data_IF_859415399587
#
_entry.id   IF_859415399587
#
_cell.length_a   1.000
_cell.length_b   1.000
_cell.length_c   1.000
_cell.angle_alpha   90.00
_cell.angle_beta   90.00
_cell.angle_gamma   90.00
#
_symmetry.space_group_name_H-M   'P 1'
#
loop_
_entity.id
_entity.type
_entity.pdbx_description
1 polymer ?
#
# COMPACT_ATOMS: atom_id res chain seq x y z
N UNK A 1 -3.99 -8.87 35.55
CA UNK A 1 -4.59 -7.49 35.00
C UNK A 1 -3.88 -7.00 33.90
N UNK A 2 -3.33 -7.99 33.07
CA UNK A 2 -2.71 -7.86 32.07
C UNK A 2 -3.50 -8.47 30.80
N UNK A 3 -4.54 -9.21 31.04
CA UNK A 3 -5.12 -10.12 29.99
C UNK A 3 -6.19 -9.21 29.50
N UNK A 4 -7.18 -8.32 30.35
CA UNK A 4 -8.25 -7.85 29.76
C UNK A 4 -7.89 -6.12 28.90
N UNK A 5 -6.59 -5.99 29.25
CA UNK A 5 -6.26 -4.69 27.80
C UNK A 5 -6.19 -5.14 26.73
N UNK A 6 -5.45 -6.02 26.23
CA UNK A 6 -5.11 -6.91 25.27
C UNK A 6 -5.98 -7.05 24.64
N UNK A 7 -7.02 -8.32 25.00
CA UNK A 7 -8.66 -8.64 24.23
C UNK A 7 -9.01 -7.47 23.84
N UNK A 8 -9.64 -6.26 24.86
CA UNK A 8 -10.14 -4.96 24.50
C UNK A 8 -9.40 -4.01 23.43
N UNK A 9 -7.76 -3.94 23.51
CA UNK A 9 -7.48 -3.26 22.07
C UNK A 9 -7.37 -4.45 20.73
N UNK A 10 -7.39 -5.84 21.15
CA UNK A 10 -7.71 -6.68 19.72
C UNK A 10 -9.10 -6.46 19.53
N UNK A 11 -10.26 -6.44 20.47
CA UNK A 11 -11.53 -6.39 19.84
C UNK A 11 -12.14 -4.67 19.14
N UNK A 12 -11.09 -3.50 20.13
CA UNK A 12 -10.82 -2.47 18.97
C UNK A 12 -10.88 -2.38 17.35
N UNK A 13 -9.38 -2.96 17.19
CA UNK A 13 -9.41 -3.30 15.74
C UNK A 13 -9.97 -4.24 14.91
N UNK A 14 -10.89 -4.82 15.57
CA UNK A 14 -12.25 -5.08 14.64
C UNK A 14 -12.99 -3.81 13.81
N UNK A 15 -12.80 -2.76 14.18
CA UNK A 15 -13.51 -1.91 14.02
C UNK A 15 -12.49 -0.20 14.06
N UNK A 16 -11.33 -0.32 12.97
CA UNK A 16 -10.65 0.36 12.18
C UNK A 16 -10.88 1.93 12.36
N UNK A 17 -12.05 2.04 12.07
CA UNK A 17 -12.98 3.41 11.67
C UNK A 17 -13.40 4.08 13.27
N UNK A 18 -14.08 3.47 14.09
CA UNK A 18 -14.00 3.66 15.30
C UNK A 18 -13.10 4.07 16.25
N UNK A 19 -12.11 2.94 16.51
CA UNK A 19 -10.64 3.29 17.09
C UNK A 19 -10.29 4.51 16.37
N UNK A 20 -9.59 4.64 15.26
CA UNK A 20 -9.35 6.30 14.83
C UNK A 20 -9.97 7.31 14.91
N UNK A 21 -11.00 6.96 15.03
CA UNK A 21 -11.75 8.19 15.37
C UNK A 21 -11.77 8.60 17.25
N UNK A 22 -11.74 7.35 18.00
CA UNK A 22 -11.09 7.39 19.06
C UNK A 22 -9.97 8.17 19.75
N UNK A 23 -8.63 7.71 18.99
CA UNK A 23 -7.79 7.90 19.22
C UNK A 23 -6.69 9.47 18.68
N UNK A 24 -7.89 9.59 17.63
CA UNK A 24 -7.45 10.94 16.83
C UNK A 24 -7.52 12.22 17.77
N UNK A 25 -8.36 12.20 18.96
CA UNK A 25 -7.89 13.67 19.76
C UNK A 25 -6.95 13.89 20.33
N UNK A 26 -6.25 12.39 20.65
CA UNK A 26 -5.02 12.22 21.60
C UNK A 26 -4.00 12.66 20.35
N UNK A 27 -3.69 12.27 19.61
CA UNK A 27 -3.07 13.18 17.95
C UNK A 27 -3.31 14.38 17.97
N UNK A 28 -4.55 14.93 17.76
CA UNK A 28 -4.34 16.60 18.03
C UNK A 28 -3.53 17.19 19.22
N UNK A 29 -4.16 16.54 20.08
CA UNK A 29 -3.62 17.30 21.44
C UNK A 29 -1.98 17.09 21.56
N UNK A 30 -1.33 15.84 20.94
CA UNK A 30 0.09 15.93 21.01
C UNK A 30 0.73 16.90 20.07
N UNK A 31 0.19 16.89 18.56
CA UNK A 31 0.60 17.88 18.09
C UNK A 31 0.29 19.61 18.29
N UNK A 32 -0.31 19.85 19.05
CA UNK A 32 -0.93 21.00 19.67
C UNK A 32 0.58 21.67 20.56
N UNK A 33 0.79 20.58 21.17
CA UNK A 33 2.12 20.61 22.31
C UNK A 33 3.31 21.08 21.31
N UNK A 34 3.26 20.82 19.92
CA UNK A 34 4.55 20.87 19.37
C UNK A 34 4.34 21.86 18.68
N UNK A 35 3.43 22.83 18.48
CA UNK A 35 2.78 24.00 17.29
C UNK A 35 3.23 23.42 16.29
N UNK A 36 2.17 22.05 16.05
CA UNK A 36 2.29 21.71 14.42
C UNK A 36 0.41 21.69 14.29
N UNK A 37 0.17 21.54 13.25
CA UNK A 37 -1.01 21.52 12.47
C UNK A 37 -1.64 20.76 12.09
N UNK A 38 -3.07 20.38 12.46
CA UNK A 38 -3.07 18.71 11.51
C UNK A 38 -3.29 18.75 10.26
N UNK A 39 -3.96 20.22 9.88
CA UNK A 39 -4.29 20.40 8.76
C UNK A 39 -3.00 20.22 7.58
N UNK A 40 -2.02 21.17 7.84
CA UNK A 40 -1.00 21.00 7.40
C UNK A 40 -0.02 19.84 7.09
N UNK A 41 -0.27 18.61 8.26
CA UNK A 41 0.20 17.24 8.20
C UNK A 41 -0.43 17.22 7.42
N UNK A 42 -1.97 17.08 6.88
CA UNK A 42 -2.64 16.40 6.13
C UNK A 42 -2.37 16.85 4.57
N UNK A 43 -2.41 18.08 4.38
CA UNK A 43 -2.14 18.81 3.28
C UNK A 43 -0.50 17.98 2.53
N UNK A 44 0.20 18.15 3.64
CA UNK A 44 1.55 17.12 3.21
C UNK A 44 1.37 16.37 2.54
N UNK A 45 0.89 14.93 3.32
CA UNK A 45 0.69 13.87 3.32
C UNK A 45 0.52 13.45 1.86
N UNK A 46 -0.76 13.80 1.60
CA UNK A 46 -1.70 14.21 0.26
C UNK A 46 -0.93 14.49 -1.37
N UNK A 47 0.18 15.35 -0.87
CA UNK A 47 1.42 16.10 -2.23
C UNK A 47 2.58 15.27 -1.82
N UNK A 48 3.28 14.67 -0.86
CA UNK A 48 4.62 14.05 -0.90
C UNK A 48 4.61 12.94 -0.91
N UNK A 49 5.58 12.15 -1.65
CA UNK A 49 5.44 10.68 -1.97
C UNK A 49 5.80 9.55 -1.05
N UNK A 50 6.25 10.23 0.49
CA UNK A 50 6.01 9.46 1.67
C UNK A 50 5.92 10.31 2.80
N UNK A 51 5.49 9.73 4.03
CA UNK A 51 5.95 9.99 5.01
C UNK A 51 6.82 9.07 6.13
N UNK A 52 7.93 9.29 6.94
CA UNK A 52 8.50 8.50 7.74
C UNK A 52 8.40 8.65 8.88
N UNK A 53 7.50 8.64 9.69
CA UNK A 53 7.40 8.45 11.14
C UNK A 53 8.65 7.47 11.69
N UNK A 54 9.49 8.55 13.31
CA UNK A 54 10.24 7.17 13.94
C UNK A 54 10.04 7.32 15.12
N UNK A 55 10.38 6.04 15.55
CA UNK A 55 9.69 5.51 17.09
C UNK A 55 8.54 5.85 17.31
N UNK A 56 7.74 5.09 16.67
CA UNK A 56 5.84 5.25 16.77
C UNK A 56 5.55 4.64 17.95
N UNK A 57 6.24 3.58 18.44
CA UNK A 57 5.58 2.28 18.96
C UNK A 57 7.10 1.68 19.17
N UNK A 58 7.07 1.17 20.99
CA UNK A 58 8.05 0.06 21.06
C UNK A 58 7.94 -0.85 21.17
N UNK A 59 9.18 -1.64 20.56
CA UNK A 59 9.05 -3.18 20.63
C UNK A 59 9.34 -3.85 21.83
N UNK A 60 8.76 -4.78 22.06
CA UNK A 60 8.73 -5.74 23.48
C UNK A 60 8.46 -6.82 22.86
N UNK A 61 9.35 -8.26 23.13
CA UNK A 61 9.09 -9.35 23.41
C UNK A 61 8.39 -10.24 21.91
N UNK A 62 9.09 -9.93 21.28
CA UNK A 62 9.13 -10.24 19.41
C UNK A 62 9.08 -11.70 19.57
N UNK A 63 7.95 -13.26 19.11
CA UNK A 63 8.46 -14.24 19.14
C UNK A 63 9.32 -14.34 17.53
N UNK A 64 9.90 -15.23 17.36
CA UNK A 64 10.52 -15.57 15.99
C UNK A 64 9.06 -14.95 14.74
N UNK A 65 9.97 -14.49 13.88
CA UNK A 65 9.33 -13.57 12.74
C UNK A 65 8.20 -14.94 11.94
N UNK A 66 6.97 -14.85 11.70
CA UNK A 66 5.94 -15.80 10.79
C UNK A 66 6.89 -16.24 9.80
N UNK A 67 6.25 -17.24 9.28
CA UNK A 67 6.68 -17.69 7.62
C UNK A 67 5.06 -17.78 6.77
N UNK A 68 4.37 -16.87 7.18
CA UNK A 68 3.38 -16.74 6.44
C UNK A 68 2.86 -15.30 6.57
N UNK A 69 2.04 -14.45 5.32
CA UNK A 69 1.61 -13.41 5.23
C UNK A 69 0.93 -13.62 6.48
N UNK A 70 -0.10 -14.07 6.89
CA UNK A 70 -0.95 -14.64 7.71
C UNK A 70 -1.41 -15.34 8.51
N UNK A 71 -1.91 -15.69 9.72
CA UNK A 71 -2.05 -14.17 10.75
C UNK A 71 -1.06 -13.35 11.10
N UNK A 72 -1.14 -12.55 11.84
CA UNK A 72 -0.29 -11.65 12.25
C UNK A 72 -0.52 -11.80 13.41
N UNK A 73 0.17 -12.28 14.08
CA UNK A 73 0.35 -12.53 15.59
C UNK A 73 -0.44 -11.36 16.88
N UNK A 74 -1.20 -11.88 17.45
CA UNK A 74 -1.66 -11.41 18.67
C UNK A 74 -0.97 -11.19 19.79
N UNK A 75 0.02 -9.90 20.12
CA UNK A 75 0.62 -9.75 20.88
C UNK A 75 1.48 -8.68 20.77
N UNK A 76 1.48 -7.94 22.25
CA UNK A 76 1.04 -6.36 22.40
C UNK A 76 1.73 -5.62 21.41
N UNK A 77 2.82 -6.39 20.90
CA UNK A 77 3.90 -4.86 19.87
C UNK A 77 2.99 -5.18 18.87
N UNK A 78 2.53 -6.45 18.14
CA UNK A 78 2.17 -6.33 17.11
C UNK A 78 0.45 -5.46 17.13
N UNK A 79 -0.31 -5.27 18.36
CA UNK A 79 -1.49 -5.00 18.89
C UNK A 79 -0.84 -3.04 18.54
N UNK A 80 0.49 -3.01 19.54
CA UNK A 80 0.57 -1.66 19.01
C UNK A 80 0.83 -0.79 17.92
N UNK A 81 1.59 -1.83 16.82
CA UNK A 81 1.90 -1.71 15.81
C UNK A 81 0.88 -1.31 15.13
N UNK A 82 -0.46 -2.38 14.93
CA UNK A 82 -1.79 -2.03 14.46
C UNK A 82 -2.15 -0.85 14.78
N UNK A 83 -2.57 -0.81 15.61
CA UNK A 83 -3.15 0.79 16.64
C UNK A 83 -2.72 2.13 15.78
N UNK A 84 -1.50 1.99 16.11
CA UNK A 84 -0.74 3.43 15.69
C UNK A 84 -0.70 3.46 14.13
N UNK A 85 -0.69 2.43 13.49
CA UNK A 85 -0.95 2.53 12.04
C UNK A 85 -2.72 2.56 11.70
N UNK A 86 -3.54 2.53 12.66
CA UNK A 86 -4.66 2.85 12.51
C UNK A 86 -4.88 4.50 12.22
N UNK A 87 -4.44 5.02 13.66
CA UNK A 87 -4.43 6.08 13.65
C UNK A 87 -3.78 6.98 13.56
N UNK A 88 -2.53 6.70 12.61
CA UNK A 88 -1.80 7.63 11.58
C UNK A 88 -3.02 7.72 10.20
N UNK A 89 -3.20 6.71 9.99
CA UNK A 89 -4.25 6.93 8.44
C UNK A 89 -5.36 7.66 9.31
N UNK A 90 -5.62 7.62 9.94
CA UNK A 90 -7.18 8.47 10.49
C UNK A 90 -7.04 9.92 10.50
N UNK A 91 -5.43 10.21 11.25
CA UNK A 91 -5.06 11.45 11.25
C UNK A 91 -4.89 12.24 9.25
N UNK A 92 -4.62 11.12 8.68
CA UNK A 92 -4.85 11.39 7.18
C UNK A 92 -6.27 11.92 6.77
N UNK A 93 -7.09 11.73 7.35
CA UNK A 93 -8.76 11.56 6.90
C UNK A 93 -8.49 10.64 5.88
N UNK A 94 -8.12 9.39 6.19
CA UNK A 94 -7.88 7.95 5.53
C UNK A 94 -8.23 6.55 6.35
N UNK A 95 -9.35 6.43 6.12
CA UNK A 95 -9.81 4.74 6.60
C UNK A 95 -8.90 3.71 6.69
N UNK A 96 -8.50 3.21 7.53
CA UNK A 96 -7.52 2.10 7.42
C UNK A 96 -8.43 0.50 6.67
N UNK A 97 -8.37 -0.02 5.50
CA UNK A 97 -8.82 -0.61 4.56
C UNK A 97 -8.43 -2.13 4.21
N UNK A 98 -8.95 -2.79 3.78
CA UNK A 98 -8.82 -4.28 3.03
C UNK A 98 -9.10 -4.39 1.89
N UNK A 99 -8.74 -5.61 0.88
CA UNK A 99 -9.54 -6.23 -0.01
C UNK A 99 -9.72 -6.95 -0.13
N UNK A 100 -10.99 -7.78 -0.18
CA UNK A 100 -11.26 -9.00 0.30
C UNK A 100 -10.82 -10.06 -0.82
N UNK A 101 -10.04 -9.61 -1.57
CA UNK A 101 -9.34 -10.40 -3.01
C UNK A 101 -7.65 -10.59 -2.38
N UNK A 102 -7.27 -9.72 -1.29
CA UNK A 102 -5.88 -10.23 -0.95
C UNK A 102 -5.61 -10.15 0.49
N UNK A 103 -5.43 -11.89 0.54
CA UNK A 103 -4.86 -12.56 1.95
C UNK A 103 -6.16 -12.39 2.49
N UNK A 104 -7.56 -12.85 2.16
CA UNK A 104 -8.29 -13.25 2.51
C UNK A 104 -9.22 -11.77 3.32
N UNK A 105 -9.08 -10.97 2.92
CA UNK A 105 -9.40 -9.69 3.46
C UNK A 105 -8.65 -9.39 4.76
N UNK A 106 -8.01 -9.95 5.06
CA UNK A 106 -7.20 -9.06 6.41
C UNK A 106 -6.50 -7.90 6.45
N UNK A 107 -7.22 -7.26 7.67
CA UNK A 107 -6.92 -6.05 7.55
C UNK A 107 -5.45 -5.65 7.38
N UNK A 108 -4.22 -6.58 8.33
CA UNK A 108 -2.79 -6.47 8.46
C UNK A 108 -2.49 -7.96 8.20
N UNK A 109 -1.39 -7.45 7.15
CA UNK A 109 -0.62 -8.78 6.92
C UNK A 109 1.13 -8.66 6.93
N UNK A 110 1.71 -9.74 7.24
CA UNK A 110 3.18 -9.31 7.61
C UNK A 110 4.00 -9.67 5.92
N UNK A 111 4.91 -8.74 5.98
CA UNK A 111 5.62 -8.66 5.17
C UNK A 111 6.99 -9.19 5.35
N UNK A 112 7.02 -10.61 5.32
CA UNK A 112 7.84 -11.58 5.80
C UNK A 112 9.15 -11.98 4.52
N UNK A 113 10.17 -13.33 4.90
CA UNK A 113 10.68 -14.22 4.16
C UNK A 113 9.56 -15.20 4.17
N UNK A 114 9.34 -15.97 3.04
CA UNK A 114 8.49 -16.77 2.41
C UNK A 114 9.19 -18.18 2.87
N UNK A 115 8.66 -19.54 3.03
CA UNK A 115 9.78 -20.42 2.64
C UNK A 115 10.02 -21.20 1.57
N UNK A 116 10.49 -21.95 1.22
CA UNK A 116 9.68 -23.13 -0.02
C UNK A 116 10.98 -22.09 -0.93
N UNK A 117 10.23 -22.91 -2.47
CA UNK A 117 10.65 -22.30 -3.47
C UNK A 117 9.01 -21.71 -4.07
N UNK A 118 9.43 -21.16 -5.33
CA UNK A 118 8.24 -20.69 -6.01
C UNK A 118 7.75 -19.36 -6.29
N UNK A 119 7.12 -19.11 -6.87
CA UNK A 119 6.72 -17.36 -7.05
C UNK A 119 6.76 -16.18 -6.25
N UNK A 120 6.18 -16.91 -4.79
CA UNK A 120 5.56 -16.26 -3.75
C UNK A 120 7.15 -16.10 -3.11
N UNK A 121 7.58 -17.10 -3.05
CA UNK A 121 8.82 -17.20 -1.85
C UNK A 121 10.04 -16.68 -2.62
N UNK A 122 9.91 -16.76 -3.96
CA UNK A 122 11.23 -16.33 -4.40
C UNK A 122 11.07 -14.81 -4.58
N UNK A 123 10.03 -14.11 -4.72
CA UNK A 123 9.48 -12.44 -4.71
C UNK A 123 9.29 -12.50 -3.27
N UNK A 124 9.33 -13.01 -2.17
CA UNK A 124 10.03 -12.57 -0.96
C UNK A 124 10.94 -12.35 -0.90
N UNK A 125 12.27 -12.74 -0.96
CA UNK A 125 13.37 -12.72 -1.16
C UNK A 125 14.05 -11.19 -1.98
N UNK A 126 13.83 -11.57 -3.68
CA UNK A 126 13.88 -10.76 -4.90
C UNK A 126 13.63 -9.59 -4.71
N UNK A 127 14.30 -8.50 -5.30
CA UNK A 127 14.28 -6.75 -5.15
C UNK A 127 12.62 -7.11 -5.95
N UNK A 128 12.37 -5.50 -5.41
CA UNK A 128 10.47 -5.20 -6.22
C UNK A 128 11.05 -4.02 -6.68
N UNK A 129 10.97 -3.91 -7.85
CA UNK A 129 10.78 -2.45 -8.59
C UNK A 129 9.58 -1.74 -8.53
N UNK A 130 9.69 -0.81 -8.62
CA UNK A 130 8.72 0.64 -8.67
C UNK A 130 7.36 0.06 -8.84
N UNK A 131 6.09 0.37 -8.44
CA UNK A 131 5.08 0.35 -7.92
C UNK A 131 4.37 0.60 -7.23
N UNK A 132 2.85 0.95 -7.89
CA UNK A 132 1.67 1.04 -6.70
C UNK A 132 0.82 0.06 -6.79
N UNK A 133 -0.01 -0.07 -5.47
CA UNK A 133 -1.05 -1.35 -5.08
C UNK A 133 -2.00 -0.86 -5.35
N UNK A 134 -2.74 -2.41 -5.93
CA UNK A 134 -4.24 -2.50 -6.36
C UNK A 134 -3.82 -1.94 -8.06
N UNK A 135 -3.33 -1.51 -8.93
CA UNK A 135 -2.77 -1.56 -9.92
C UNK A 135 -4.09 -1.75 -10.50
N UNK A 136 -4.75 -3.01 -10.87
CA UNK A 136 -5.68 -3.42 -11.26
C UNK A 136 -7.31 -2.83 -11.16
N UNK A 137 -7.44 -2.16 -10.11
CA UNK A 137 -8.15 -1.18 -9.30
C UNK A 137 -8.03 0.22 -9.90
N UNK A 138 -9.28 0.90 -9.91
CA UNK A 138 -9.77 2.37 -10.67
C UNK A 138 -8.85 3.15 -9.44
N UNK A 139 -8.75 4.16 -10.35
CA UNK A 139 -8.17 5.34 -9.31
C UNK A 139 -9.34 6.27 -8.48
N UNK A 140 -9.33 6.13 -7.68
CA UNK A 140 -10.70 7.22 -7.03
C UNK A 140 -10.28 8.14 -7.57
N UNK A 141 -12.04 8.41 -8.03
CA UNK A 141 -12.91 9.38 -8.60
C UNK A 141 -13.43 8.07 -9.81
N UNK A 142 -12.95 7.42 -10.51
CA UNK A 142 -12.89 6.55 -11.64
C UNK A 142 -13.57 5.13 -11.45
N UNK A 143 -15.05 5.12 -11.89
CA UNK A 143 -15.63 3.62 -11.85
C UNK A 143 -14.78 2.60 -12.94
N UNK A 144 -14.23 1.53 -12.17
CA UNK A 144 -13.94 -0.01 -12.60
C UNK A 144 -14.71 -0.05 -14.47
N UNK A 145 -13.53 -0.30 -15.37
CA UNK A 145 -14.15 -0.62 -16.84
C UNK A 145 -15.23 -2.00 -16.70
N UNK A 146 -15.13 -3.01 -15.98
CA UNK A 146 -15.82 -4.13 -15.44
C UNK A 146 -17.20 -4.18 -14.76
N UNK A 147 -16.97 -3.52 -13.96
CA UNK A 147 -17.47 -4.01 -12.37
C UNK A 147 -17.70 -2.65 -11.26
N UNK A 148 -18.44 -1.83 -11.50
CA UNK A 148 -18.67 -0.30 -10.62
C UNK A 148 -18.62 -0.63 -9.10
N UNK A 149 -18.60 -1.78 -8.47
CA UNK A 149 -18.45 -2.49 -7.43
C UNK A 149 -17.23 -2.42 -6.82
N UNK A 150 -16.25 -2.73 -8.10
CA UNK A 150 -14.89 -2.56 -7.51
C UNK A 150 -14.24 -1.07 -6.85
N UNK A 151 -13.69 -1.38 -5.35
CA UNK A 151 -13.16 -0.29 -5.13
C UNK A 151 -12.15 0.45 -5.37
N UNK A 152 -11.59 1.61 -5.07
CA UNK A 152 -10.68 2.18 -5.55
C UNK A 152 -9.41 1.44 -5.06
N UNK A 153 -8.33 1.92 -6.02
CA UNK A 153 -7.10 1.13 -5.46
C UNK A 153 -6.64 2.16 -4.14
N UNK A 154 -6.13 1.89 -3.46
CA UNK A 154 -5.80 2.71 -1.78
C UNK A 154 -4.93 4.03 -2.33
N UNK A 155 -4.94 4.95 -0.96
CA UNK A 155 -4.42 6.23 -1.48
C UNK A 155 -3.41 6.14 -0.67
N UNK A 156 -3.09 5.56 0.61
CA UNK A 156 -2.11 5.01 1.33
C UNK A 156 -1.34 3.92 1.46
N UNK A 157 -0.24 3.37 1.53
CA UNK A 157 0.25 2.04 2.37
C UNK A 157 0.74 2.33 3.06
N UNK A 158 0.70 1.64 4.29
CA UNK A 158 1.49 1.88 5.72
C UNK A 158 2.10 0.59 5.89
N UNK A 159 3.23 0.69 6.50
CA UNK A 159 4.25 -0.31 6.55
C UNK A 159 4.69 0.06 8.17
N UNK A 160 4.40 -0.39 9.15
CA UNK A 160 5.20 -0.70 10.71
C UNK A 160 6.54 -1.52 10.23
N UNK A 161 7.25 -1.06 11.43
CA UNK A 161 8.57 -1.71 11.05
C UNK A 161 8.62 -2.75 12.65
N UNK A 162 8.71 -4.24 12.99
CA UNK A 162 9.18 -4.76 13.99
C UNK A 162 10.32 -5.40 13.72
N UNK A 163 11.07 -5.69 12.51
CA UNK A 163 12.11 -6.36 12.77
C UNK A 163 12.47 -5.87 11.48
N UNK A 164 14.29 -5.52 11.24
CA UNK A 164 14.66 -5.15 9.87
C UNK A 164 16.47 -5.43 9.87
N UNK A 165 16.81 -6.69 10.49
CA UNK A 165 17.97 -6.57 10.83
C UNK A 165 19.47 -6.34 10.14
N UNK A 166 19.41 -6.35 8.26
CA UNK A 166 19.57 -6.16 7.39
C UNK A 166 19.88 -5.25 6.91
N UNK A 167 18.76 -4.07 7.37
CA UNK A 167 18.66 -2.87 7.09
C UNK A 167 18.34 -2.31 5.63
N UNK A 168 17.27 -3.67 5.59
CA UNK A 168 16.36 -3.63 3.99
C UNK A 168 16.08 -2.52 4.02
N UNK A 169 16.33 -1.92 2.76
CA UNK A 169 15.36 -0.74 2.20
C UNK A 169 14.18 -0.91 1.53
N UNK A 170 13.29 -0.27 1.92
CA UNK A 170 11.80 -0.22 1.15
C UNK A 170 12.59 0.95 0.07
N UNK A 171 12.39 1.25 -0.86
CA UNK A 171 12.54 2.23 -2.00
C UNK A 171 11.28 2.84 -2.39
N UNK A 172 11.56 4.44 -2.68
CA UNK A 172 10.62 5.18 -3.08
C UNK A 172 10.76 6.47 -3.79
N UNK A 173 9.91 6.10 -5.35
CA UNK A 173 10.13 6.91 -6.40
C UNK A 173 9.00 8.07 -6.45
N UNK A 174 9.55 9.43 -6.20
CA UNK A 174 8.85 10.89 -6.03
C UNK A 174 8.15 10.76 -7.58
N UNK A 175 6.96 10.41 -7.77
CA UNK A 175 6.31 11.26 -9.12
C UNK A 175 6.61 12.36 -9.36
N UNK A 176 6.81 13.12 -8.91
CA UNK A 176 7.25 14.73 -9.53
C UNK A 176 8.97 14.69 -9.69
N UNK A 177 9.34 14.16 -8.98
CA UNK A 177 11.11 14.02 -9.58
C UNK A 177 10.85 13.04 -10.73
N UNK A 178 10.65 11.99 -11.01
CA UNK A 178 10.25 10.73 -12.16
C UNK A 178 9.80 11.80 -13.39
N UNK A 179 8.71 12.81 -13.18
CA UNK A 179 8.04 13.20 -14.52
C UNK A 179 9.33 14.23 -14.42
N UNK A 180 10.34 14.98 -13.92
CA UNK A 180 11.08 15.57 -14.23
C UNK A 180 12.19 15.56 -15.16
N UNK A 181 12.31 14.28 -15.50
CA UNK A 181 13.34 13.28 -16.23
C UNK A 181 12.50 13.10 -17.37
N UNK A 182 11.27 13.38 -17.89
CA UNK A 182 10.58 12.95 -18.77
C UNK A 182 10.89 14.27 -19.66
N UNK A 183 10.69 14.12 -21.33
CA UNK A 183 9.96 15.24 -21.91
C UNK A 183 8.48 15.33 -21.84
N UNK A 184 7.80 16.31 -22.48
CA UNK A 184 6.72 16.85 -22.42
C UNK A 184 5.95 15.69 -22.83
N UNK A 185 6.52 15.30 -24.07
CA UNK A 185 5.63 14.47 -25.08
C UNK A 185 5.69 13.08 -24.56
N UNK A 186 6.48 12.43 -23.47
CA UNK A 186 6.60 10.97 -23.32
C UNK A 186 5.21 11.31 -21.80
N UNK A 187 5.88 12.41 -20.88
CA UNK A 187 4.31 12.77 -19.97
C UNK A 187 2.94 12.81 -21.02
N UNK A 188 2.83 13.47 -22.00
CA UNK A 188 1.59 13.30 -22.78
C UNK A 188 1.40 11.74 -22.80
N UNK A 189 1.94 10.73 -23.56
CA UNK A 189 2.12 9.19 -23.88
C UNK A 189 1.54 8.73 -22.75
N UNK A 190 2.10 9.16 -21.42
CA UNK A 190 1.69 8.28 -20.61
C UNK A 190 0.51 8.83 -19.85
N UNK A 191 -0.21 9.59 -20.35
CA UNK A 191 -2.06 10.09 -19.76
C UNK A 191 -2.99 9.37 -20.79
N UNK A 192 -2.26 8.70 -22.46
CA UNK A 192 -3.18 8.24 -23.21
C UNK A 192 -4.04 6.85 -22.79
N UNK A 193 -5.11 6.77 -22.88
CA UNK A 193 -5.63 5.14 -22.61
C UNK A 193 -4.79 4.37 -24.00
N UNK A 194 -3.61 3.95 -23.93
CA UNK A 194 -2.92 2.67 -24.95
C UNK A 194 -2.19 2.13 -24.24
N UNK A 195 -2.22 1.43 -22.99
CA UNK A 195 -1.61 0.52 -21.55
C UNK A 195 -1.93 -0.74 -21.42
N UNK A 196 -1.48 -1.39 -21.40
CA UNK A 196 -2.08 -2.76 -20.99
C UNK A 196 -2.08 -2.77 -19.39
N UNK A 197 -2.24 -3.26 -18.69
CA UNK A 197 -2.40 -3.74 -17.51
C UNK A 197 -3.09 -5.25 -16.75
N UNK A 198 -2.22 -5.93 -15.86
CA UNK A 198 -2.47 -7.44 -15.61
C UNK A 198 -2.47 -7.02 -14.21
N UNK A 199 -3.50 -8.03 -13.40
CA UNK A 199 -3.78 -7.74 -12.49
C UNK A 199 -2.53 -8.33 -11.57
N UNK A 200 -2.21 -7.86 -10.38
CA UNK A 200 -1.43 -8.09 -9.69
C UNK A 200 -1.19 -9.75 -9.43
N UNK A 201 0.00 -10.70 -8.88
CA UNK A 201 -0.60 -11.74 -8.37
C UNK A 201 -1.47 -11.90 -7.40
N UNK A 202 -0.63 -11.09 -6.24
CA UNK A 202 -1.28 -11.79 -4.77
C UNK A 202 -2.89 -11.38 -4.93
N UNK A 203 -3.41 -10.17 -5.55
CA UNK A 203 -5.17 -10.06 -5.74
C UNK A 203 -5.90 -10.94 -7.02
N UNK A 204 -4.72 -11.44 -7.59
CA UNK A 204 -5.37 -12.37 -8.62
C UNK A 204 -5.88 -13.62 -8.60
N UNK A 205 -5.00 -14.17 -7.34
CA UNK A 205 -5.28 -15.19 -6.46
C UNK A 205 -6.47 -15.05 -5.67
N UNK A 206 -6.46 -14.13 -5.40
CA UNK A 206 -7.79 -13.78 -3.86
C UNK A 206 -9.43 -13.58 -4.93
N UNK A 207 -9.25 -13.11 -6.14
CA UNK A 207 -9.82 -12.76 -7.20
C UNK A 207 -10.78 -14.04 -7.94
N UNK A 208 -9.91 -15.00 -8.02
CA UNK A 208 -9.67 -16.01 -8.80
C UNK A 208 -10.60 -17.08 -7.39
N UNK A 209 -10.24 -17.24 -6.52
CA UNK A 209 -11.08 -17.71 -5.26
C UNK A 209 -12.70 -17.09 -4.48
N UNK A 210 -12.50 -15.98 -5.16
CA UNK A 210 -13.73 -15.08 -4.60
C UNK A 210 -14.81 -14.89 -5.71
N UNK A 211 -14.32 -15.09 -6.96
CA UNK A 211 -14.88 -14.71 -8.07
C UNK A 211 -15.28 -15.56 -9.30
N UNK A 212 -14.12 -16.83 -8.76
CA UNK A 212 -14.34 -17.85 -10.14
C UNK A 212 -13.53 -17.69 -11.30
N UNK A 213 -12.91 -18.58 -11.83
CA UNK A 213 -11.81 -18.81 -12.77
C UNK A 213 -12.00 -17.70 -14.17
N UNK A 214 -13.71 -17.38 -14.30
CA UNK A 214 -14.06 -16.98 -15.39
C UNK A 214 -14.34 -15.28 -15.45
N UNK A 215 -14.31 -14.91 -13.90
CA UNK A 215 -14.39 -13.19 -13.70
C UNK A 215 -13.47 -12.71 -14.64
N UNK A 216 -14.52 -11.55 -14.93
CA UNK A 216 -13.41 -9.92 -16.37
C UNK A 216 -12.60 -9.77 -15.03
N UNK A 217 -12.64 -9.58 -14.37
CA UNK A 217 -11.58 -9.15 -12.88
C UNK A 217 -10.30 -9.44 -13.43
N UNK A 218 -10.04 -10.90 -13.54
CA UNK A 218 -9.03 -11.40 -14.19
C UNK A 218 -8.74 -11.07 -15.29
N UNK A 219 -9.21 -11.00 -16.43
CA UNK A 219 -8.63 -10.43 -17.74
C UNK A 219 -7.66 -9.14 -17.45
N UNK A 220 -6.37 -8.86 -18.65
CA UNK A 220 -5.76 -8.36 -18.70
C UNK A 220 -6.66 -6.61 -19.25
N UNK A 221 -5.97 -5.39 -18.66
CA UNK A 221 -7.04 -4.18 -18.77
C UNK A 221 -6.10 -3.37 -19.96
N UNK A 222 -6.88 -3.33 -21.28
CA UNK A 222 -6.69 -2.67 -22.19
C UNK A 222 -6.78 -1.43 -22.33
N UNK A 223 -6.50 -0.52 -22.72
CA UNK A 223 -6.62 1.23 -23.35
C UNK A 223 -6.92 1.73 -21.86
N UNK A 224 -5.39 1.54 -21.30
CA UNK A 224 -5.39 2.46 -19.71
C UNK A 224 -4.25 3.46 -19.95
N UNK A 225 -4.80 4.41 -19.89
CA UNK A 225 -4.09 5.68 -19.31
C UNK A 225 -3.24 5.01 -17.88
N UNK A 226 -2.03 5.17 -17.80
CA UNK A 226 -0.82 5.25 -16.65
C UNK A 226 -1.07 6.36 -15.96
N UNK A 227 -0.82 7.59 -16.58
CA UNK A 227 -0.88 8.97 -15.76
C UNK A 227 -2.06 9.94 -15.83
N UNK A 228 -2.78 10.43 -14.41
CA UNK A 228 -3.48 10.87 -14.18
C UNK A 228 -3.49 12.54 -14.01
N UNK A 229 -4.35 13.53 -14.58
CA UNK A 229 -4.42 15.24 -14.74
C UNK A 229 -5.09 14.71 -13.69
N UNK A 230 -4.93 15.67 -12.50
CA UNK A 230 -5.72 16.02 -11.37
C UNK A 230 -5.77 17.73 -10.98
N UNK A 231 -6.31 17.95 -9.70
CA UNK A 231 -5.94 19.94 -9.41
C UNK A 231 -4.70 19.53 -9.18
N UNK A 232 -4.52 18.61 -8.33
CA UNK A 232 -3.41 18.47 -7.18
C UNK A 232 -1.60 18.32 -7.86
N UNK A 233 -2.10 18.21 -9.27
CA UNK A 233 -1.04 17.81 -10.14
C UNK A 233 -1.15 16.47 -10.68
N UNK A 234 0.01 15.55 -11.02
CA UNK A 234 -0.22 14.01 -11.74
C UNK A 234 -0.07 12.75 -10.71
N UNK A 235 -1.19 12.01 -10.88
CA UNK A 235 -1.29 10.93 -10.05
C UNK A 235 -0.84 9.05 -10.90
N UNK A 236 -0.39 8.44 -10.73
CA UNK A 236 0.25 6.96 -11.57
C UNK A 236 -0.45 6.34 -10.67
N UNK A 237 -0.76 5.00 -11.75
CA UNK A 237 -1.20 3.52 -11.43
C UNK A 237 -0.10 2.91 -12.61
N UNK A 238 0.18 2.29 -11.57
CA UNK A 238 1.84 1.58 -12.40
C UNK A 238 1.95 0.08 -11.53
N UNK A 239 2.69 -0.69 -11.95
CA UNK A 239 3.55 -1.49 -11.96
C UNK A 239 4.50 -2.09 -12.88
N UNK A 240 5.74 -2.00 -12.76
CA UNK A 240 6.68 -2.32 -13.68
C UNK A 240 6.33 -4.31 -14.37
N UNK A 241 5.97 -4.94 -13.38
CA UNK A 241 5.56 -6.23 -13.84
C UNK A 241 4.36 -6.56 -14.47
N UNK A 242 3.36 -5.51 -14.06
CA UNK A 242 2.06 -5.50 -14.58
C UNK A 242 1.71 -4.72 -15.73
N UNK A 243 2.89 -3.67 -15.66
CA UNK A 243 2.07 -2.55 -17.10
C UNK A 243 3.02 -3.40 -18.15
N UNK A 244 2.10 -2.44 -19.74
CA UNK A 244 2.63 -3.03 -20.58
C UNK A 244 2.31 -2.41 -21.97
N UNK A 245 2.76 -2.13 -23.31
CA UNK A 245 2.58 -1.21 -24.08
C UNK A 245 1.60 -2.58 -25.25
N UNK A 246 0.40 -1.87 -25.90
CA UNK A 246 0.09 -2.52 -27.26
C UNK A 246 1.18 -2.57 -28.11
N UNK A 247 1.43 -3.58 -28.76
CA UNK A 247 2.55 -3.87 -29.77
C UNK A 247 2.84 -2.53 -30.86
N UNK A 248 2.54 -2.35 -30.95
CA UNK A 248 1.95 -1.15 -32.34
C UNK A 248 2.34 -0.02 -31.87
N UNK A 249 2.51 0.82 -30.84
CA UNK A 249 3.11 1.98 -30.25
C UNK A 249 4.41 2.27 -29.93
N UNK A 250 5.02 2.63 -30.80
CA UNK A 250 6.57 2.93 -30.37
C UNK A 250 6.63 3.90 -29.53
N UNK A 251 5.95 4.88 -29.62
CA UNK A 251 5.81 6.46 -28.75
C UNK A 251 5.93 5.71 -27.03
N UNK A 252 4.52 5.09 -27.00
CA UNK A 252 3.95 4.64 -25.75
C UNK A 252 5.29 3.47 -25.06
N UNK A 253 6.09 2.88 -26.00
CA UNK A 253 6.88 1.44 -26.00
C UNK A 253 7.87 2.57 -24.94
N UNK A 254 8.47 3.51 -25.67
CA UNK A 254 9.43 4.81 -25.16
C UNK A 254 9.03 5.48 -24.24
N UNK A 255 8.23 5.99 -24.07
CA UNK A 255 7.94 6.40 -22.88
C UNK A 255 7.62 5.47 -21.53
N UNK A 256 7.17 4.41 -21.51
CA UNK A 256 7.41 3.86 -20.17
C UNK A 256 9.00 3.36 -20.04
N UNK A 257 9.49 3.01 -21.20
CA UNK A 257 11.26 3.14 -20.86
C UNK A 257 11.70 3.84 -20.20
N UNK A 258 11.45 4.94 -20.63
CA UNK A 258 11.82 6.48 -19.99
C UNK A 258 11.50 6.71 -19.06
N UNK A 259 10.19 6.05 -18.58
CA UNK A 259 9.66 6.51 -16.89
C UNK A 259 10.07 5.42 -16.44
N UNK A 260 10.41 3.57 -16.41
CA UNK A 260 10.74 3.26 -15.82
C UNK A 260 12.66 3.50 -15.77
N UNK A 261 13.19 4.01 -16.65
CA UNK A 261 14.58 4.31 -16.00
C UNK A 261 14.63 5.69 -15.30
N UNK A 262 13.55 6.65 -15.47
CA UNK A 262 13.26 7.67 -14.42
C UNK A 262 12.99 7.31 -12.97
N UNK A 263 12.73 6.51 -13.25
CA UNK A 263 11.81 5.85 -11.86
C UNK A 263 13.24 5.20 -10.57
N UNK A 264 14.42 4.53 -11.56
CA UNK A 264 15.23 3.93 -11.25
C UNK A 264 16.21 4.88 -10.42
N UNK A 265 16.19 6.05 -11.12
CA UNK A 265 17.32 7.17 -11.41
C UNK A 265 16.67 8.15 -9.78
N UNK A 266 15.40 8.32 -9.69
CA UNK A 266 15.08 8.75 -8.83
C UNK A 266 14.96 8.22 -7.70
N UNK A 267 15.02 6.51 -7.43
CA UNK A 267 14.32 6.08 -6.57
C UNK A 267 15.45 6.43 -5.09
N UNK A 268 14.78 6.77 -3.79
CA UNK A 268 15.03 7.25 -2.66
C UNK A 268 14.80 5.92 -1.65
N UNK A 269 16.08 5.48 -0.91
CA UNK A 269 16.20 4.65 0.16
C UNK A 269 15.64 5.09 1.44
N UNK A 270 14.79 4.58 1.82
CA UNK A 270 14.40 4.34 3.25
C UNK A 270 13.97 3.35 4.18
N UNK A 271 14.81 3.05 5.16
CA UNK A 271 15.35 2.07 6.04
C UNK A 271 14.16 2.30 7.32
N UNK A 272 13.38 1.11 7.22
CA UNK A 272 11.96 1.13 8.45
C UNK A 272 12.93 0.18 9.97
N UNK A 273 13.46 0.92 10.54
CA UNK A 273 13.54 0.66 11.76
C UNK A 273 12.17 0.17 12.37
N UNK A 274 12.78 -0.99 13.52
CA UNK A 274 11.76 -0.97 14.71
C UNK A 274 11.00 -0.09 15.39
N UNK A 275 10.08 0.01 15.24
CA UNK A 275 9.12 1.29 15.98
C UNK A 275 8.58 1.97 14.59
N UNK A 276 9.33 1.77 13.49
CA UNK A 276 8.77 3.31 12.83
C UNK A 276 7.29 2.52 11.75
N UNK A 277 6.83 3.63 11.36
CA UNK A 277 5.89 3.64 10.10
C UNK A 277 6.43 4.30 8.95
N UNK A 278 6.39 3.69 8.32
CA UNK A 278 6.35 4.81 6.72
C UNK A 278 5.16 4.67 5.80
N UNK A 279 4.47 5.70 6.01
CA UNK A 279 3.02 5.92 5.27
C UNK A 279 3.80 6.40 3.61
N UNK A 280 3.11 5.51 2.51
CA UNK A 280 3.67 5.61 1.01
C UNK A 280 1.91 6.18 0.40
N UNK A 281 2.28 7.31 -0.12
CA UNK A 281 1.19 7.95 -0.88
C UNK A 281 1.36 7.54 -2.59
N UNK A 282 0.33 6.60 -2.43
CA UNK A 282 -0.01 5.68 -3.53
C UNK A 282 -0.39 6.14 -4.50
N UNK A 283 -0.25 7.33 -5.18
CA UNK A 283 -0.83 8.21 -5.86
C UNK A 283 0.31 8.77 -6.89
N UNK A 284 1.73 9.64 -5.53
CA UNK A 284 2.25 10.52 -6.10
C UNK A 284 4.17 9.64 -5.80
N UNK A 285 3.87 8.44 -4.77
CA UNK A 285 4.97 7.65 -4.56
C UNK A 285 4.76 6.29 -5.06
N UNK A 286 5.37 6.16 -6.19
CA UNK A 286 5.87 4.69 -6.72
C UNK A 286 6.74 4.07 -5.33
N UNK A 287 6.46 2.66 -5.03
CA UNK A 287 7.40 1.87 -3.91
C UNK A 287 7.74 0.59 -4.50
N UNK A 288 8.71 0.60 -3.70
CA UNK A 288 9.76 -0.98 -4.16
C UNK A 288 10.62 -1.37 -2.78
N UNK A 289 11.53 -2.13 -2.97
CA UNK A 289 12.19 -3.03 -1.79
C UNK A 289 13.58 -3.39 -2.65
N UNK A 290 14.66 -3.50 -1.76
CA UNK A 290 15.89 -4.07 -1.95
C UNK A 290 15.97 -5.97 -1.49
N UNK A 291 16.65 -6.24 -2.21
CA UNK A 291 16.76 -7.75 -1.77
C UNK A 291 16.73 -8.11 -0.12
N UNK A 292 16.09 -8.72 0.27
CA UNK A 292 15.84 -9.27 1.72
C UNK A 292 16.95 -10.22 1.91
N UNK A 293 17.45 -10.05 2.34
CA UNK A 293 18.56 -11.30 2.97
C UNK A 293 18.01 -12.07 4.10
N UNK A 294 18.64 -13.24 4.14
CA UNK A 294 18.22 -14.13 4.98
C UNK A 294 17.43 -15.39 5.01
N UNK A 295 16.93 -16.21 5.68
CA UNK A 295 15.80 -17.36 5.90
C UNK A 295 14.42 -16.48 6.35
N UNK A 296 13.63 -17.71 6.02
CA UNK A 296 12.33 -17.60 6.77
C UNK A 296 12.47 -17.96 8.18
N UNK A 297 11.62 -17.29 9.08
CA UNK A 297 11.17 -17.68 10.33
C UNK A 297 12.36 -16.69 11.06
N UNK A 298 13.04 -17.27 12.75
CA UNK A 298 13.71 -16.72 13.25
C UNK A 298 13.77 -15.46 13.20
N UNK A 299 15.03 -14.64 13.39
CA UNK A 299 15.23 -12.95 13.88
C UNK A 299 15.23 -11.85 11.74
N UNK A 300 14.33 -12.96 11.03
CA UNK A 300 14.42 -12.58 9.73
C UNK A 300 13.48 -11.14 9.51
N UNK A 301 13.46 -10.63 8.61
CA UNK A 301 12.51 -9.26 8.16
C UNK A 301 11.17 -9.45 9.02
N UNK A 302 11.07 -8.49 9.42
CA UNK A 302 9.37 -8.55 9.63
C UNK A 302 8.53 -6.84 10.01
N UNK A 303 7.97 -6.54 8.97
CA UNK A 303 6.91 -5.47 8.19
C UNK A 303 5.86 -5.67 8.63
N UNK A 304 4.92 -5.49 9.25
CA UNK A 304 3.39 -5.08 8.90
C UNK A 304 3.33 -4.67 7.28
N UNK A 305 2.05 -4.61 6.68
CA UNK A 305 1.64 -3.94 5.91
C UNK A 305 -0.50 -3.76 6.23
N UNK A 306 -0.85 -2.18 5.90
CA UNK A 306 -2.03 -2.24 5.94
C UNK A 306 -1.95 -0.89 5.12
N UNK A 307 -3.67 -0.88 4.36
CA UNK A 307 -3.57 -0.17 3.23
C UNK A 307 -4.75 1.32 4.39
N UNK A 308 -4.79 2.26 3.71
CA UNK A 308 -5.28 3.64 3.47
C UNK A 308 -5.61 4.42 2.45
N UNK A 309 -7.42 4.60 2.59
CA UNK A 309 -8.13 5.13 1.68
C UNK A 309 -9.18 5.78 1.91
N UNK A 310 -9.36 7.67 1.43
CA UNK A 310 -10.45 8.34 1.47
C UNK A 310 -11.91 7.89 1.06
N UNK A 311 -12.24 7.25 1.95
CA UNK A 311 -13.89 6.17 1.83
C UNK A 311 -14.89 7.02 1.64
N UNK A 312 -14.81 8.59 2.15
CA UNK A 312 -16.29 9.81 2.24
C UNK A 312 -17.10 8.97 0.71
N UNK A 313 -16.41 8.65 -0.63
CA UNK A 313 -17.64 8.66 -1.75
C UNK A 313 -17.51 7.47 -2.03
N UNK A 314 -17.01 6.32 -1.35
CA UNK A 314 -17.63 5.27 -1.68
C UNK A 314 -18.80 4.97 -1.28
N UNK A 315 -19.69 4.25 -2.28
CA UNK A 315 -21.14 3.03 -2.24
C UNK A 315 -21.03 1.81 -1.30
N UNK A 316 -22.64 1.78 -1.42
CA UNK A 316 -22.07 0.41 -0.44
C UNK A 316 -22.00 -0.66 -0.93
N UNK A 317 -22.07 -1.01 -2.12
CA UNK A 317 -22.31 -1.80 -2.77
C UNK A 317 -20.80 -2.29 -3.32
N UNK A 318 -19.57 -0.82 -3.11
CA UNK A 318 -18.05 -1.33 -2.78
C UNK A 318 -17.62 -1.49 -1.45
N UNK A 319 -18.38 -1.67 -0.50
CA UNK A 319 -18.13 -2.64 0.39
C UNK A 319 -18.72 -4.28 1.05
N UNK A 320 -18.06 -4.77 2.02
CA UNK A 320 -18.94 -5.85 2.51
C UNK A 320 -19.60 -5.58 3.80
N UNK A 321 -21.27 -6.16 3.31
CA UNK A 321 -22.05 -5.73 4.14
C UNK A 321 -21.43 -6.32 6.09
N UNK A 322 -21.00 -7.17 6.20
CA UNK A 322 -20.15 -8.03 7.23
C UNK A 322 -18.85 -7.62 7.94
N UNK A 323 -18.32 -6.58 7.22
CA UNK A 323 -17.42 -5.71 7.23
C UNK A 323 -17.11 -4.17 7.28
N UNK A 324 -16.41 -3.29 8.64
CA UNK A 324 -16.59 -2.20 8.61
C UNK A 324 -15.27 -1.58 7.60
N UNK A 325 -14.31 -2.11 7.33
CA UNK A 325 -13.15 -2.53 6.17
C UNK A 325 -12.64 -2.91 5.51
N UNK A 326 -13.45 -4.03 4.59
CA UNK A 326 -13.26 -4.99 4.05
C UNK A 326 -13.90 -4.29 2.28
N UNK A 327 -13.29 -3.95 1.44
CA UNK A 327 -13.89 -3.71 0.05
C UNK A 327 -14.00 -4.44 -0.76
N UNK A 328 -14.73 -4.37 -1.61
CA UNK A 328 -15.16 -5.69 -2.91
C UNK A 328 -13.74 -5.04 -3.77
N UNK A 329 -13.06 -6.09 -4.63
CA UNK A 329 -13.48 -7.41 -4.60
C UNK A 329 -12.35 -7.91 -3.14
#
# INVERSE_FOLDING_TARGET
MHDNSLESCLAALDNPVQLGAHLLPQVIAALTTVDVDLYDVQRSAWTNPFIHLRAVFDIHDLPETPTAFIPVPDIATTVAARASAVVCLAALNSDTISYGSENDGHLFVNLVVLPGDGDFADKSKSNMRGHTDGVSFPVRGQPHEFDQRVAPSPDFVCLSGLRNPNSTATTVMPLSAVLQKLTNDEIEELTKPQYILRPQKTFKLGLRKLLGKDSPLLEVMVDIQLLFETQDGHWIRYSHSAADTDFDSELASQAIKSFEQACQECSASVIIAPGDILLVNNRVGLHGRGVVGGEAGGDSRWLLRTYGLDTRELRAEQRYPDSTFKLYP
#
